data_IF_264904606022
#
_entry.id   IF_264904606022
#
_cell.length_a   1.000
_cell.length_b   1.000
_cell.length_c   1.000
_cell.angle_alpha   90.00
_cell.angle_beta   90.00
_cell.angle_gamma   90.00
#
_symmetry.space_group_name_H-M   'P 1'
#
loop_
_entity.id
_entity.type
_entity.pdbx_description
1 polymer ?
#
# COMPACT_ATOMS: atom_id res chain seq x y z
N UNK A 1 -43.87 13.98 -20.77
CA UNK A 1 -43.20 13.97 -20.05
C UNK A 1 -43.38 13.27 -18.92
N UNK A 2 -43.02 12.22 -18.63
CA UNK A 2 -43.38 12.16 -17.13
C UNK A 2 -42.10 12.00 -16.10
N UNK A 3 -42.05 12.69 -15.47
CA UNK A 3 -41.00 13.01 -14.25
C UNK A 3 -41.18 12.16 -13.05
N UNK A 4 -40.31 11.01 -13.07
CA UNK A 4 -40.42 10.36 -11.76
C UNK A 4 -38.74 10.69 -11.23
N UNK A 5 -39.51 11.17 -9.62
CA UNK A 5 -38.51 11.52 -8.67
C UNK A 5 -38.28 10.75 -7.41
N UNK A 6 -39.03 9.75 -7.30
CA UNK A 6 -39.39 8.96 -6.21
C UNK A 6 -39.39 7.83 -6.40
N UNK A 7 -37.97 6.89 -6.33
CA UNK A 7 -37.64 5.53 -5.96
C UNK A 7 -36.92 5.45 -4.53
N UNK A 8 -37.42 4.07 -4.19
CA UNK A 8 -37.29 3.14 -2.37
C UNK A 8 -35.42 3.25 -3.55
N UNK A 9 -34.77 3.84 -2.46
CA UNK A 9 -33.32 3.29 -2.02
C UNK A 9 -32.86 2.55 -0.58
N UNK A 10 -32.13 1.52 -1.00
CA UNK A 10 -31.59 0.80 0.46
C UNK A 10 -30.18 0.91 0.28
N UNK A 11 -30.21 1.79 1.07
CA UNK A 11 -28.85 1.59 1.29
C UNK A 11 -27.94 0.66 2.58
N UNK A 12 -26.58 0.55 2.60
CA UNK A 12 -26.17 -0.52 3.84
C UNK A 12 -24.44 -0.53 3.68
N UNK A 13 -24.01 -0.26 4.89
CA UNK A 13 -22.50 -0.14 4.52
C UNK A 13 -22.25 -1.80 4.67
N UNK A 14 -21.20 -2.19 3.64
CA UNK A 14 -20.55 -3.57 3.84
C UNK A 14 -19.18 -3.84 3.71
N UNK A 15 -18.63 -4.67 4.31
CA UNK A 15 -16.94 -5.23 4.44
C UNK A 15 -16.40 -5.61 3.26
N UNK A 16 -15.57 -5.06 2.83
CA UNK A 16 -15.07 -5.31 1.36
C UNK A 16 -14.53 -6.90 1.77
N UNK A 17 -14.25 -7.66 0.76
CA UNK A 17 -13.42 -9.41 1.10
C UNK A 17 -12.14 -8.50 1.09
N UNK A 18 -11.90 -8.46 -0.43
CA UNK A 18 -10.31 -8.46 -0.50
C UNK A 18 -10.28 -7.61 -2.22
N UNK A 19 -8.91 -6.65 -2.28
CA UNK A 19 -8.62 -6.07 -3.67
C UNK A 19 -7.11 -6.54 -4.08
N UNK A 20 -6.69 -6.38 -5.41
CA UNK A 20 -5.84 -7.13 -6.07
C UNK A 20 -5.12 -5.67 -5.51
N UNK A 21 -3.60 -5.70 -5.05
CA UNK A 21 -2.48 -4.81 -4.80
C UNK A 21 -1.56 -4.72 -5.13
N UNK A 22 -1.16 -5.52 -6.17
CA UNK A 22 0.11 -5.73 -7.26
C UNK A 22 0.65 -4.48 -7.59
N UNK A 23 -0.62 -3.90 -8.81
CA UNK A 23 0.19 -2.75 -9.88
C UNK A 23 -0.15 -1.08 -9.17
N UNK A 24 -0.42 -1.07 -7.94
CA UNK A 24 -0.52 0.19 -7.57
C UNK A 24 0.03 1.01 -8.01
N UNK A 25 -0.36 2.37 -8.28
CA UNK A 25 0.09 3.44 -8.07
C UNK A 25 0.76 4.23 -7.42
N UNK A 26 0.52 3.76 -6.08
CA UNK A 26 1.18 4.46 -4.94
C UNK A 26 0.79 3.04 -4.01
N UNK A 27 2.43 2.70 -2.85
CA UNK A 27 2.00 1.52 -2.17
C UNK A 27 1.57 2.07 -0.44
N UNK A 28 1.32 1.34 0.32
CA UNK A 28 0.91 1.90 1.51
C UNK A 28 1.34 1.61 2.58
N UNK A 29 1.79 2.59 3.94
CA UNK A 29 2.48 1.68 5.13
C UNK A 29 1.68 2.44 5.79
N UNK A 30 1.96 2.13 7.52
CA UNK A 30 1.37 2.32 8.64
C UNK A 30 0.30 1.90 8.86
N UNK A 31 -0.18 2.30 10.52
CA UNK A 31 -1.33 2.31 11.03
C UNK A 31 -1.64 3.42 11.66
N UNK A 32 -3.77 3.00 11.56
CA UNK A 32 -4.53 4.31 12.63
C UNK A 32 -5.54 3.78 12.81
N UNK A 33 -6.15 4.18 14.28
CA UNK A 33 -6.99 3.67 15.10
C UNK A 33 -8.40 4.80 14.58
N UNK A 34 -8.52 4.55 13.38
CA UNK A 34 -10.09 5.64 13.05
C UNK A 34 -11.15 5.31 14.45
N UNK A 35 -12.30 6.72 14.91
CA UNK A 35 -12.51 6.44 15.91
C UNK A 35 -13.93 6.07 15.64
N UNK A 36 -13.90 5.97 14.42
CA UNK A 36 -15.49 5.33 14.21
C UNK A 36 -15.65 3.94 13.60
N UNK A 37 -14.40 3.76 12.66
CA UNK A 37 -14.17 2.42 11.68
C UNK A 37 -13.50 1.52 12.47
N UNK A 38 -12.65 2.13 13.59
CA UNK A 38 -11.41 0.69 13.99
C UNK A 38 -10.15 1.10 13.59
N UNK A 39 -9.10 0.34 13.57
CA UNK A 39 -8.07 0.03 13.46
C UNK A 39 -7.44 -0.53 11.66
N UNK A 40 -7.00 0.06 11.22
CA UNK A 40 -6.99 -0.68 9.35
C UNK A 40 -4.70 0.06 9.94
N UNK A 41 -4.48 -1.42 9.43
CA UNK A 41 -3.47 -1.75 9.35
C UNK A 41 -2.63 -1.62 7.41
N UNK A 42 -1.77 -1.04 7.03
CA UNK A 42 -1.34 -1.79 5.54
C UNK A 42 0.65 -1.98 5.86
N UNK A 43 0.50 -2.73 5.16
CA UNK A 43 2.05 -3.68 5.39
C UNK A 43 2.12 -3.69 3.39
N UNK A 44 3.48 -3.45 3.59
CA UNK A 44 4.18 -3.39 2.30
C UNK A 44 4.56 -4.61 2.04
N UNK A 45 4.69 -5.64 1.13
CA UNK A 45 5.92 -6.61 0.73
C UNK A 45 6.56 -6.49 -0.31
N UNK A 46 7.95 -6.76 -0.66
CA UNK A 46 8.48 -6.05 -1.93
C UNK A 46 9.79 -6.77 -1.91
N UNK A 47 9.48 -7.91 -3.52
CA UNK A 47 11.17 -8.03 -3.97
C UNK A 47 12.48 -6.47 -4.48
N UNK A 48 13.20 -6.97 -4.72
CA UNK A 48 14.53 -5.99 -5.21
C UNK A 48 14.70 -6.72 -6.22
N UNK A 49 15.47 -5.29 -7.14
CA UNK A 49 16.42 -6.24 -8.09
C UNK A 49 18.06 -5.83 -7.76
N UNK A 50 18.49 -7.07 -8.18
CA UNK A 50 19.85 -6.75 -8.24
C UNK A 50 20.88 -5.47 -8.49
N UNK A 51 21.74 -4.87 -8.12
CA UNK A 51 22.60 -4.31 -8.65
C UNK A 51 22.66 -3.71 -10.27
N UNK A 52 23.76 -5.11 -10.11
CA UNK A 52 24.11 -5.63 -11.97
C UNK A 52 24.62 -6.82 -11.83
N UNK A 53 24.37 -7.54 -13.25
CA UNK A 53 25.34 -8.86 -13.69
C UNK A 53 26.64 -8.76 -12.94
N UNK A 54 26.99 -9.98 -12.25
CA UNK A 54 28.60 -9.77 -11.81
C UNK A 54 28.93 -9.25 -10.63
N UNK A 55 28.21 -8.38 -10.01
CA UNK A 55 28.92 -7.99 -8.45
C UNK A 55 28.52 -8.79 -7.58
N UNK A 56 29.76 -8.87 -6.94
CA UNK A 56 29.91 -8.90 -5.29
C UNK A 56 30.60 -8.17 -4.04
N UNK A 57 30.39 -8.58 -3.03
CA UNK A 57 30.84 -7.94 -2.10
C UNK A 57 32.25 -7.91 -2.15
N UNK A 58 33.27 -9.38 -3.08
CA UNK A 58 34.50 -9.42 -2.34
C UNK A 58 34.90 -8.19 -2.38
N UNK A 59 36.17 -8.24 -1.73
CA UNK A 59 37.33 -7.42 -0.87
C UNK A 59 36.38 -5.29 -1.04
N UNK A 60 35.15 -6.08 0.01
CA UNK A 60 34.15 -5.04 0.55
C UNK A 60 33.65 -5.01 1.77
N UNK A 61 33.98 -4.00 2.34
CA UNK A 61 33.49 -3.86 3.97
C UNK A 61 31.99 -2.99 4.16
N UNK A 62 31.41 -3.71 4.55
CA UNK A 62 29.76 -3.37 4.68
C UNK A 62 29.68 -2.62 6.26
N UNK A 63 29.59 -1.71 6.12
CA UNK A 63 29.75 -0.49 7.22
C UNK A 63 27.80 -0.49 7.66
N UNK A 64 27.18 -0.14 6.58
CA UNK A 64 26.12 -0.35 6.80
C UNK A 64 24.95 -0.77 6.10
N UNK A 65 23.17 -0.88 6.04
CA UNK A 65 22.11 -1.55 5.23
C UNK A 65 21.06 -1.10 5.82
N UNK A 66 20.47 0.23 4.71
CA UNK A 66 19.38 0.74 5.24
C UNK A 66 18.30 0.52 4.12
N UNK A 67 17.15 0.35 4.18
CA UNK A 67 15.91 0.01 3.30
C UNK A 67 15.35 1.61 3.68
N UNK A 68 15.37 2.12 2.64
CA UNK A 68 14.91 3.82 2.29
C UNK A 68 13.74 3.41 1.08
N UNK A 69 12.63 3.98 1.64
CA UNK A 69 11.33 4.11 1.03
C UNK A 69 10.85 5.97 0.97
N UNK A 70 10.63 6.03 0.05
CA UNK A 70 10.38 7.53 -0.80
C UNK A 70 9.00 7.37 -1.03
N UNK A 71 8.33 8.76 0.29
CA UNK A 71 6.93 8.63 0.37
C UNK A 71 6.71 9.85 -1.08
N UNK A 72 5.60 9.64 -1.61
CA UNK A 72 4.98 10.03 -2.85
C UNK A 72 4.59 11.27 -2.44
N UNK A 73 4.65 12.08 -1.93
CA UNK A 73 4.87 13.90 -1.75
C UNK A 73 4.78 14.03 -0.52
N UNK A 74 4.81 15.64 0.21
CA UNK A 74 4.46 16.03 1.13
C UNK A 74 3.29 15.64 1.97
N UNK A 75 1.96 15.72 1.25
CA UNK A 75 0.82 15.35 1.03
C UNK A 75 0.55 14.24 1.39
N UNK A 76 1.34 13.13 1.42
CA UNK A 76 1.07 11.97 1.22
C UNK A 76 0.60 11.22 2.28
N UNK A 77 -0.08 11.24 3.28
CA UNK A 77 -0.33 10.95 4.56
C UNK A 77 -2.08 11.11 4.68
N UNK A 78 -2.44 10.27 5.08
CA UNK A 78 -3.94 9.89 5.64
C UNK A 78 -3.94 9.90 7.13
N UNK A 79 -4.72 10.06 7.92
CA UNK A 79 -4.44 10.03 9.35
C UNK A 79 -3.77 10.99 10.53
N UNK A 80 -3.54 10.80 11.70
CA UNK A 80 -2.75 12.12 12.44
C UNK A 80 -1.34 11.38 12.22
N UNK A 81 -0.62 12.04 12.42
CA UNK A 81 0.59 11.94 12.33
C UNK A 81 1.53 11.47 13.69
N UNK A 82 1.01 10.44 14.47
CA UNK A 82 1.64 10.29 15.67
C UNK A 82 2.55 9.49 15.90
N UNK A 83 3.49 8.99 16.73
CA UNK A 83 4.13 8.19 16.22
C UNK A 83 4.17 6.72 16.32
N UNK A 84 4.55 6.05 15.15
CA UNK A 84 4.51 4.90 14.78
C UNK A 84 5.82 3.67 14.93
N UNK A 85 5.66 2.42 15.08
CA UNK A 85 6.01 1.33 14.71
C UNK A 85 6.27 0.63 13.47
N UNK A 86 7.03 0.91 12.87
CA UNK A 86 7.49 -0.27 11.72
C UNK A 86 8.88 -1.02 11.95
N UNK A 87 8.69 -2.40 11.19
CA UNK A 87 9.40 -3.32 11.50
C UNK A 87 9.59 -3.97 10.03
N UNK A 88 10.55 -4.57 10.26
CA UNK A 88 11.37 -5.22 8.38
C UNK A 88 11.37 -6.60 9.18
N UNK A 89 11.06 -7.26 8.49
CA UNK A 89 11.48 -8.94 8.03
C UNK A 89 12.12 -9.37 6.63
N UNK A 90 12.52 -10.60 6.70
CA UNK A 90 12.40 -11.47 5.65
C UNK A 90 11.67 -12.21 5.20
N UNK A 91 10.78 -12.22 4.03
CA UNK A 91 9.98 -12.97 3.21
C UNK A 91 10.79 -14.45 3.30
N UNK A 92 10.33 -15.58 3.54
CA UNK A 92 10.98 -16.46 3.69
C UNK A 92 9.70 -17.71 2.49
N UNK A 93 9.10 -17.59 1.71
CA UNK A 93 8.56 -18.17 1.05
C UNK A 93 8.67 -17.63 -0.51
N UNK A 94 8.42 -18.15 -1.70
CA UNK A 94 8.63 -18.00 -3.13
C UNK A 94 7.50 -17.01 -3.57
N UNK A 95 7.37 -15.83 -4.00
CA UNK A 95 6.65 -15.17 -4.39
C UNK A 95 6.48 -15.44 -6.08
N UNK A 96 4.92 -15.49 -6.94
CA UNK A 96 5.16 -16.08 -7.88
C UNK A 96 5.18 -14.74 -8.88
N UNK A 97 6.28 -15.13 -9.47
CA UNK A 97 6.64 -13.74 -10.86
C UNK A 97 6.13 -13.39 -11.60
N UNK A 98 4.85 -14.33 -12.08
CA UNK A 98 3.80 -14.11 -13.07
C UNK A 98 3.01 -12.94 -13.59
N UNK A 99 2.79 -11.95 -14.20
CA UNK A 99 2.25 -11.20 -14.12
C UNK A 99 0.97 -11.06 -14.39
N UNK A 100 0.52 -12.42 -14.78
CA UNK A 100 -1.64 -12.90 -14.40
C UNK A 100 -1.38 -13.09 -12.57
N UNK A 101 -0.94 -13.18 -12.10
CA UNK A 101 -0.71 -13.87 -10.59
C UNK A 101 -1.48 -12.43 -9.92
N UNK A 102 -2.32 -12.39 -9.15
CA UNK A 102 -2.90 -11.56 -8.23
C UNK A 102 -2.41 -11.68 -6.92
N UNK A 103 -2.29 -10.48 -6.12
CA UNK A 103 -2.02 -10.06 -5.15
C UNK A 103 -3.48 -9.92 -4.37
N UNK A 104 -3.79 -10.27 -3.39
CA UNK A 104 -4.94 -10.03 -2.83
C UNK A 104 -4.58 -9.87 -1.47
N UNK A 105 -4.93 -8.25 -1.29
CA UNK A 105 -4.55 -7.65 0.22
C UNK A 105 -4.50 -8.70 0.93
N UNK A 106 -5.59 -9.54 1.62
CA UNK A 106 -5.82 -10.32 2.55
C UNK A 106 -4.78 -11.54 2.64
N UNK A 107 -4.10 -11.73 1.38
CA UNK A 107 -2.72 -12.51 1.53
C UNK A 107 -2.04 -12.78 2.94
N UNK A 108 -1.19 -13.90 3.74
CA UNK A 108 -0.59 -13.92 4.83
C UNK A 108 0.86 -14.37 3.85
N UNK A 109 1.39 -14.06 4.28
CA UNK A 109 3.04 -14.06 3.63
C UNK A 109 4.07 -15.03 4.75
N UNK A 110 4.69 -15.81 4.46
CA UNK A 110 6.02 -16.63 5.39
C UNK A 110 6.80 -15.49 5.55
N UNK A 111 7.31 -15.44 6.53
CA UNK A 111 8.55 -14.09 7.36
C UNK A 111 9.17 -14.56 7.94
N UNK A 112 10.58 -14.77 7.88
CA UNK A 112 11.43 -14.99 9.10
C UNK A 112 10.66 -14.18 10.60
N UNK A 113 10.50 -14.94 11.33
CA UNK A 113 10.39 -14.19 13.07
C UNK A 113 11.79 -13.16 13.73
N UNK A 114 12.81 -13.21 13.00
CA UNK A 114 13.68 -12.68 13.15
C UNK A 114 13.56 -10.75 12.52
N UNK A 115 13.24 -9.78 13.48
CA UNK A 115 12.98 -8.82 13.27
C UNK A 115 14.89 -8.16 12.38
N UNK A 116 14.47 -7.36 11.20
CA UNK A 116 15.77 -6.75 10.78
C UNK A 116 16.22 -5.72 11.09
N UNK A 117 15.44 -4.62 11.20
CA UNK A 117 15.28 -3.38 12.05
C UNK A 117 13.87 -3.02 11.90
N UNK A 118 13.57 -1.58 12.60
CA UNK A 118 13.03 -0.80 12.94
C UNK A 118 12.79 0.41 12.38
N UNK A 119 11.88 1.40 12.35
CA UNK A 119 11.30 2.61 12.25
C UNK A 119 10.38 3.09 13.71
N UNK A 120 11.15 4.14 14.66
CA UNK A 120 10.00 4.26 15.32
C UNK A 120 10.16 5.60 15.84
N UNK A 121 8.40 6.03 15.07
CA UNK A 121 8.54 8.06 15.36
C UNK A 121 7.55 8.53 14.07
N UNK A 122 6.93 9.73 13.89
CA UNK A 122 6.33 10.50 13.40
C UNK A 122 7.00 10.70 12.15
N UNK A 123 5.85 10.13 11.05
CA UNK A 123 6.59 10.18 9.29
C UNK A 123 7.12 11.98 9.11
N UNK A 124 8.48 11.84 8.33
CA UNK A 124 8.66 12.86 7.93
C UNK A 124 8.18 12.63 6.62
N UNK A 125 7.30 13.93 5.84
CA UNK A 125 7.36 13.87 4.62
C UNK A 125 7.58 14.97 4.05
N UNK A 126 8.39 15.77 4.66
CA UNK A 126 8.90 17.30 3.98
C UNK A 126 10.25 17.42 4.36
N UNK A 127 11.29 16.96 5.07
CA UNK A 127 12.55 17.08 5.27
C UNK A 127 13.51 16.28 4.35
N UNK A 128 14.23 17.16 3.32
CA UNK A 128 15.17 16.05 2.69
C UNK A 128 16.08 15.91 3.58
N UNK A 129 16.33 14.32 3.45
CA UNK A 129 17.53 13.50 3.81
C UNK A 129 19.16 13.57 2.84
N UNK A 130 20.48 14.63 4.14
CA UNK A 130 20.82 13.92 3.40
C UNK A 130 22.07 13.15 4.40
N UNK A 131 22.59 12.52 3.13
CA UNK A 131 23.73 11.63 3.61
C UNK A 131 25.23 11.64 2.53
N UNK A 132 26.27 11.84 4.00
CA UNK A 132 27.70 11.58 3.44
C UNK A 132 27.41 10.36 2.93
N UNK A 133 28.73 10.19 1.52
CA UNK A 133 29.06 8.74 1.29
C UNK A 133 30.89 9.02 0.67
N UNK A 134 31.67 8.95 1.81
CA UNK A 134 32.88 9.38 1.36
C UNK A 134 33.15 11.21 1.86
N UNK A 135 33.88 12.16 0.80
CA UNK A 135 33.63 13.24 0.89
C UNK A 135 32.08 13.78 0.15
N UNK A 136 31.73 12.96 -0.52
CA UNK A 136 30.24 13.81 -1.57
C UNK A 136 28.95 13.72 -0.20
N UNK A 137 28.43 14.68 -0.37
CA UNK A 137 27.31 15.09 0.39
C UNK A 137 25.79 15.03 -0.89
N UNK A 138 24.83 14.09 -0.32
CA UNK A 138 24.01 13.26 -1.19
C UNK A 138 22.63 13.60 -0.69
N UNK A 139 21.58 14.58 -1.75
CA UNK A 139 20.45 14.81 -0.81
C UNK A 139 19.43 14.08 -1.66
N UNK A 140 18.36 13.45 -0.65
CA UNK A 140 17.29 12.61 -1.63
C UNK A 140 16.25 13.59 -0.83
N UNK A 141 15.05 13.05 -1.53
CA UNK A 141 13.47 13.16 -1.36
C UNK A 141 13.30 12.81 0.07
N UNK A 142 12.37 13.56 0.67
CA UNK A 142 11.61 13.01 1.85
C UNK A 142 11.44 11.62 1.67
N UNK A 143 11.76 10.52 2.80
CA UNK A 143 11.72 9.24 2.52
C UNK A 143 11.72 9.22 3.96
N UNK A 144 11.55 7.85 4.14
CA UNK A 144 11.50 6.90 5.33
C UNK A 144 12.75 6.11 5.05
N UNK A 145 13.83 5.94 6.30
CA UNK A 145 15.42 5.43 6.43
C UNK A 145 14.94 4.27 7.98
N UNK A 146 15.16 2.62 7.25
CA UNK A 146 14.77 2.13 8.19
C UNK A 146 16.37 1.45 8.15
N UNK A 147 17.50 1.24 8.84
CA UNK A 147 18.63 0.84 9.38
C UNK A 147 18.39 -1.05 9.67
N UNK A 148 18.62 -1.39 8.78
CA UNK A 148 18.89 -2.84 8.96
C UNK A 148 20.62 -3.28 9.98
N UNK A 149 19.93 -3.89 11.35
CA UNK A 149 20.78 -4.28 12.20
C UNK A 149 20.97 -6.15 12.18
N UNK A 150 20.03 -6.94 11.81
CA UNK A 150 20.46 -7.79 12.00
C UNK A 150 22.00 -8.46 11.49
N UNK A 151 22.85 -9.08 12.42
CA UNK A 151 23.70 -9.30 11.73
C UNK A 151 23.65 -10.59 10.56
N UNK A 152 22.44 -11.60 10.95
CA UNK A 152 22.36 -12.80 10.36
C UNK A 152 22.36 -12.20 8.56
N UNK A 153 21.50 -11.45 8.41
CA UNK A 153 21.29 -10.91 7.39
C UNK A 153 22.38 -9.99 6.42
N UNK A 154 22.79 -9.44 7.54
CA UNK A 154 23.98 -8.49 6.59
C UNK A 154 24.79 -9.49 5.88
N UNK A 155 25.39 -10.42 6.87
CA UNK A 155 26.09 -11.61 6.68
C UNK A 155 26.01 -12.50 5.14
N UNK A 156 24.74 -12.93 5.82
CA UNK A 156 23.98 -13.57 4.40
C UNK A 156 24.39 -12.72 3.25
N UNK A 157 24.22 -11.56 2.74
CA UNK A 157 24.13 -10.54 1.74
C UNK A 157 25.95 -10.46 1.19
N UNK A 158 26.52 -10.27 2.41
CA UNK A 158 28.18 -10.22 2.21
C UNK A 158 29.03 -10.96 2.00
N UNK A 159 28.14 -12.66 2.00
CA UNK A 159 29.07 -13.97 2.00
C UNK A 159 28.24 -14.82 0.93
N UNK A 160 27.40 -13.95 0.30
CA UNK A 160 26.68 -14.28 -1.10
C UNK A 160 27.09 -15.03 -2.12
N UNK A 161 27.76 -16.26 -2.83
CA UNK A 161 28.08 -16.78 -3.64
C UNK A 161 27.81 -15.82 -5.34
N UNK A 162 28.84 -15.48 -5.35
CA UNK A 162 28.87 -14.44 -6.90
C UNK A 162 28.17 -15.13 -8.02
N UNK A 163 27.41 -16.01 -8.21
CA UNK A 163 26.75 -16.59 -9.23
C UNK A 163 25.40 -16.25 -8.38
N UNK A 164 24.81 -15.58 -7.29
CA UNK A 164 23.51 -15.16 -7.03
C UNK A 164 23.67 -14.13 -7.06
N UNK A 165 24.47 -13.45 -7.69
CA UNK A 165 23.98 -11.61 -8.39
C UNK A 165 24.33 -12.19 -9.81
N UNK A 166 24.39 -13.09 -10.77
CA UNK A 166 24.54 -13.61 -12.44
C UNK A 166 23.27 -12.82 -12.69
N UNK A 167 22.17 -13.09 -12.28
CA UNK A 167 20.93 -13.06 -12.72
C UNK A 167 19.72 -12.55 -11.78
N UNK A 168 18.46 -12.35 -12.32
CA UNK A 168 17.18 -12.13 -11.49
C UNK A 168 16.51 -13.18 -10.62
N UNK A 169 17.05 -14.51 -11.29
CA UNK A 169 16.53 -15.94 -10.57
C UNK A 169 17.04 -16.27 -9.71
N UNK A 170 18.54 -16.51 -9.84
CA UNK A 170 19.28 -16.69 -8.50
C UNK A 170 19.36 -15.53 -7.67
N UNK A 171 19.40 -13.94 -7.96
CA UNK A 171 19.15 -13.09 -6.91
C UNK A 171 17.89 -13.47 -6.03
N UNK A 172 16.76 -14.00 -6.42
CA UNK A 172 15.87 -14.01 -5.65
C UNK A 172 15.54 -15.62 -5.66
N UNK A 173 16.77 -15.98 -5.40
CA UNK A 173 16.66 -17.36 -4.59
C UNK A 173 17.37 -16.71 -3.45
N UNK A 174 18.54 -16.24 -3.37
CA UNK A 174 19.06 -15.88 -2.20
C UNK A 174 18.28 -14.99 -1.33
N UNK A 175 17.74 -13.98 -1.98
CA UNK A 175 16.83 -13.19 -1.29
C UNK A 175 15.75 -12.90 -2.31
N UNK A 176 14.32 -13.08 -0.74
CA UNK A 176 12.77 -13.53 -1.95
C UNK A 176 12.30 -12.58 -1.51
N UNK A 177 12.86 -11.30 -1.03
CA UNK A 177 11.81 -10.25 -0.79
C UNK A 177 12.08 -9.36 1.12
N UNK A 178 11.42 -8.77 1.20
CA UNK A 178 11.27 -7.50 2.41
C UNK A 178 9.54 -7.95 2.92
N UNK A 179 9.20 -7.84 4.04
CA UNK A 179 7.81 -7.29 4.62
C UNK A 179 7.81 -6.45 5.75
N UNK A 180 7.48 -5.22 5.42
CA UNK A 180 7.49 -4.05 6.28
C UNK A 180 6.73 -3.87 6.56
N UNK A 181 6.52 -3.92 7.92
CA UNK A 181 4.94 -4.12 8.67
C UNK A 181 5.04 -3.31 10.02
N UNK A 182 3.74 -2.40 9.65
CA UNK A 182 3.51 -1.79 11.00
C UNK A 182 2.27 -2.07 11.88
N UNK A 183 3.45 -2.11 13.29
CA UNK A 183 3.06 -2.73 14.11
C UNK A 183 3.21 -2.01 15.29
N UNK A 184 2.26 -1.15 15.77
CA UNK A 184 2.02 -0.07 16.76
C UNK A 184 0.56 -1.02 18.25
N UNK A 185 1.18 -0.94 18.80
CA UNK A 185 -0.10 -1.63 19.83
C UNK A 185 0.08 -0.48 20.79
N UNK A 186 -1.58 -0.92 21.42
CA UNK A 186 -2.26 0.27 22.61
C UNK A 186 -2.51 1.72 21.53
N UNK A 187 -2.67 1.60 20.36
CA UNK A 187 -2.58 2.92 19.74
C UNK A 187 -4.06 3.60 20.61
N UNK A 188 -4.14 4.95 20.58
CA UNK A 188 -5.22 5.70 21.25
C UNK A 188 -6.17 5.64 19.69
N UNK A 189 -7.76 6.12 19.83
CA UNK A 189 -8.51 6.51 18.92
C UNK A 189 -8.11 7.79 18.32
N UNK A 190 -8.09 7.89 16.94
CA UNK A 190 -7.85 9.17 16.55
C UNK A 190 -6.14 9.48 16.20
N UNK A 191 -5.17 8.55 16.67
CA UNK A 191 -4.13 8.07 16.64
C UNK A 191 -3.60 7.27 15.59
N UNK A 192 -2.15 7.95 14.85
CA UNK A 192 -1.82 6.84 13.65
C UNK A 192 -1.84 7.00 12.31
N UNK A 193 -1.41 7.05 11.35
CA UNK A 193 -1.62 7.50 10.12
C UNK A 193 -1.14 6.31 9.26
N UNK A 194 -1.47 6.52 7.49
CA UNK A 194 -1.04 5.61 6.10
C UNK A 194 -0.31 6.59 5.67
N UNK A 195 0.81 6.54 5.12
CA UNK A 195 1.73 7.17 4.27
C UNK A 195 1.35 5.97 2.61
N UNK A 196 1.61 7.16 1.80
CA UNK A 196 1.73 6.73 0.45
C UNK A 196 3.37 6.60 0.01
N UNK A 197 3.59 5.71 -0.55
CA UNK A 197 5.16 5.34 -1.21
C UNK A 197 5.35 5.74 -2.93
N UNK A 198 5.90 5.77 -3.05
CA UNK A 198 6.11 5.80 -4.38
C UNK A 198 6.81 4.82 -4.80
N UNK A 199 7.04 3.93 -5.05
CA UNK A 199 7.66 2.53 -5.81
C UNK A 199 7.97 2.38 -7.21
N UNK A 200 7.68 3.41 -8.03
CA UNK A 200 7.89 2.73 -9.36
C UNK A 200 8.34 3.64 -10.38
N UNK A 201 8.93 4.99 -10.04
CA UNK A 201 9.66 6.24 -10.39
C UNK A 201 11.03 6.01 -10.66
N UNK A 202 11.54 5.73 -11.54
CA UNK A 202 13.24 5.79 -12.40
C UNK A 202 13.99 5.90 -11.49
N UNK A 203 13.70 7.05 -11.05
CA UNK A 203 14.86 7.96 -9.86
C UNK A 203 15.14 7.34 -8.62
N UNK A 204 14.99 5.71 -8.50
CA UNK A 204 15.34 4.83 -7.82
C UNK A 204 15.67 5.17 -5.73
N UNK A 205 14.89 6.10 -5.62
CA UNK A 205 15.17 6.52 -3.90
C UNK A 205 14.45 5.74 -3.22
N UNK A 206 13.73 4.50 -3.90
CA UNK A 206 13.22 3.31 -3.17
C UNK A 206 14.15 1.97 -3.00
N UNK A 207 14.67 1.90 -2.15
CA UNK A 207 16.00 0.81 -2.36
C UNK A 207 16.28 0.25 -1.03
N UNK A 208 16.90 -1.20 -1.40
CA UNK A 208 17.71 -1.28 -0.19
C UNK A 208 19.55 -0.99 -0.12
N UNK A 209 19.81 -0.27 0.38
CA UNK A 209 20.91 0.38 0.06
C UNK A 209 22.36 0.07 1.10
N UNK A 210 23.09 -0.29 0.34
CA UNK A 210 24.48 -1.34 1.19
C UNK A 210 25.58 0.18 1.17
N UNK A 211 26.15 0.58 2.56
CA UNK A 211 27.10 1.66 2.43
C UNK A 211 28.53 0.59 2.98
N UNK A 212 29.46 1.12 2.45
CA UNK A 212 30.69 0.46 2.75
C UNK A 212 31.88 0.91 1.97
N UNK A 213 33.03 0.41 2.16
CA UNK A 213 34.33 0.80 1.60
C UNK A 213 35.06 -0.15 0.89
N UNK A 214 35.75 -0.20 -0.04
CA UNK A 214 36.66 -1.07 -0.46
C UNK A 214 37.85 -1.29 0.30
N UNK A 215 38.65 -2.80 0.98
CA UNK A 215 39.13 -2.73 1.54
C UNK A 215 40.53 -2.82 0.78
N UNK A 216 40.84 -2.39 -0.08
CA UNK A 216 42.43 -2.11 -0.88
C UNK A 216 42.13 -0.63 -0.67
N UNK A 217 41.65 0.04 -1.40
CA UNK A 217 41.39 2.00 -1.75
C UNK A 217 40.95 2.46 -0.35
N UNK A 218 40.20 1.78 0.67
CA UNK A 218 39.09 2.25 1.59
C UNK A 218 38.31 3.72 0.81
N UNK A 219 38.34 3.43 -0.52
CA UNK A 219 37.07 4.14 -1.12
C UNK A 219 35.65 3.67 -0.59
N UNK A 220 35.20 4.94 0.27
CA UNK A 220 33.61 4.89 0.51
C UNK A 220 32.16 4.36 -0.55
N UNK A 221 31.91 3.64 -0.47
CA UNK A 221 31.49 3.25 -1.61
C UNK A 221 29.64 2.94 -1.50
N UNK A 222 28.14 2.74 -2.39
CA UNK A 222 27.25 2.64 -2.15
C UNK A 222 26.93 0.90 -3.24
N UNK A 223 26.01 0.57 -2.65
CA UNK A 223 25.52 -0.11 -3.49
C UNK A 223 23.77 0.00 -3.29
N UNK A 224 22.86 0.05 -4.28
CA UNK A 224 21.50 -0.13 -4.37
C UNK A 224 20.65 -0.99 -4.97
N UNK A 225 19.88 -1.64 -4.17
CA UNK A 225 18.90 -2.93 -4.45
C UNK A 225 17.62 -1.94 -4.99
N UNK A 226 17.49 -1.82 -5.71
CA UNK A 226 16.36 -1.18 -6.44
C UNK A 226 15.05 -1.50 -6.48
N UNK A 227 13.54 -0.57 -6.00
CA UNK A 227 11.87 -1.50 -5.66
C UNK A 227 11.52 -1.30 -7.20
N UNK A 228 12.12 -0.50 -7.80
CA UNK A 228 11.54 -0.02 -9.67
C UNK A 228 11.03 -1.16 -10.20
N UNK A 229 11.44 -2.47 -10.60
CA UNK A 229 11.32 -3.30 -11.58
C UNK A 229 9.69 -2.99 -11.49
N UNK A 230 9.49 -3.34 -12.99
CA UNK A 230 7.93 -4.50 -13.29
C UNK A 230 8.22 -5.76 -13.00
N UNK A 231 8.54 -6.52 -13.21
CA UNK A 231 9.11 -8.14 -12.62
C UNK A 231 8.79 -8.39 -11.66
N UNK A 232 9.13 -7.34 -10.41
CA UNK A 232 9.49 -7.68 -8.85
C UNK A 232 8.32 -7.31 -8.53
N UNK A 233 7.40 -8.29 -7.61
CA UNK A 233 6.74 -8.14 -6.98
C UNK A 233 6.67 -6.80 -5.33
N UNK A 234 5.60 -6.22 -5.98
CA UNK A 234 5.27 -5.32 -5.17
C UNK A 234 3.93 -5.22 -4.51
N UNK A 235 3.06 -5.57 -3.50
CA UNK A 235 1.80 -5.83 -2.77
C UNK A 235 1.86 -5.24 -1.54
N UNK A 236 0.30 -4.28 -1.17
CA UNK A 236 0.40 -4.51 0.18
C UNK A 236 -0.51 -5.50 0.62
N UNK A 237 -0.41 -5.67 2.19
CA UNK A 237 -1.39 -6.65 2.85
C UNK A 237 -2.16 -5.56 3.66
N UNK A 238 -3.60 -5.82 3.88
CA UNK A 238 -4.44 -4.66 4.78
C UNK A 238 -5.17 -5.78 5.91
N UNK A 239 -5.51 -5.03 6.48
CA UNK A 239 -5.36 -5.27 8.48
C UNK A 239 -6.68 -4.40 8.52
N UNK A 240 -8.00 -5.20 8.83
CA UNK A 240 -8.87 -4.34 9.91
C UNK A 240 -9.49 -4.92 11.31
N UNK A 241 -9.33 -3.78 12.18
CA UNK A 241 -9.91 -4.53 13.18
C UNK A 241 -11.34 -3.45 13.90
N UNK A 242 -12.49 -3.78 13.13
CA UNK A 242 -13.70 -2.67 12.82
C UNK A 242 -14.19 -2.75 14.68
N UNK A 243 -14.79 -1.57 15.00
CA UNK A 243 -15.52 -1.55 16.20
C UNK A 243 -17.09 -2.38 15.82
N UNK A 244 -16.78 -2.71 17.36
CA UNK A 244 -18.64 -3.63 17.32
C UNK A 244 -19.81 -3.02 16.73
N UNK A 245 -20.00 -1.59 16.53
CA UNK A 245 -21.14 -1.06 16.35
C UNK A 245 -20.82 -1.14 14.76
N UNK A 246 -19.88 -1.12 14.06
CA UNK A 246 -19.53 -1.09 12.43
C UNK A 246 -20.34 -2.77 11.85
N UNK A 247 -19.70 -3.70 12.61
CA UNK A 247 -19.53 -5.32 12.42
C UNK A 247 -21.33 -5.43 12.39
N UNK A 248 -22.36 -4.94 13.79
CA UNK A 248 -23.35 -5.59 13.58
C UNK A 248 -23.77 -4.36 12.42
N UNK A 249 -23.49 -3.49 11.60
CA UNK A 249 -24.18 -2.59 10.65
C UNK A 249 -23.94 -3.14 9.25
N UNK A 250 -22.78 -4.44 9.04
CA UNK A 250 -22.88 -5.02 8.11
C UNK A 250 -23.95 -5.86 7.60
N UNK A 251 -24.64 -5.61 7.65
CA UNK A 251 -26.35 -7.11 7.91
C UNK A 251 -26.80 -6.82 6.54
N UNK A 252 -26.64 -5.46 5.62
CA UNK A 252 -27.78 -5.70 4.44
C UNK A 252 -29.08 -5.39 4.70
N UNK A 253 -29.27 -4.58 6.23
CA UNK A 253 -30.41 -3.97 6.28
C UNK A 253 -30.00 -2.27 5.66
N UNK A 254 -30.84 -1.68 5.65
CA UNK A 254 -31.21 -0.30 5.36
C UNK A 254 -30.95 0.92 6.47
N UNK A 255 -29.18 1.72 6.02
CA UNK A 255 -29.05 2.67 7.32
C UNK A 255 -28.70 3.98 6.69
N UNK A 256 -29.26 5.26 7.37
CA UNK A 256 -29.26 6.64 7.21
C UNK A 256 -28.26 6.77 6.86
N UNK A 257 -27.43 6.38 7.11
CA UNK A 257 -25.86 6.62 7.05
C UNK A 257 -25.19 5.72 6.91
N UNK A 258 -24.01 5.60 5.85
CA UNK A 258 -22.88 4.48 5.16
C UNK A 258 -21.60 5.16 5.32
N UNK A 259 -20.87 3.74 5.32
CA UNK A 259 -19.51 4.38 5.40
C UNK A 259 -18.61 3.87 4.10
N UNK A 260 -17.37 4.67 3.18
CA UNK A 260 -16.73 3.94 2.47
C UNK A 260 -15.49 4.03 3.51
N UNK A 261 -14.71 3.17 2.87
CA UNK A 261 -12.97 3.15 3.91
C UNK A 261 -11.90 2.40 2.73
N UNK A 262 -10.95 3.05 1.99
CA UNK A 262 -10.23 2.40 0.83
C UNK A 262 -9.55 1.04 1.39
N UNK A 263 -8.35 0.75 0.99
CA UNK A 263 -7.46 -0.49 1.90
C UNK A 263 -8.49 -1.80 1.85
N UNK A 264 -9.49 -2.31 1.35
CA UNK A 264 -10.34 -3.01 0.97
C UNK A 264 -11.11 -3.19 1.94
N UNK A 265 -11.59 -2.00 2.78
CA UNK A 265 -11.91 -2.00 3.79
C UNK A 265 -14.08 -1.69 3.81
N UNK A 266 -14.36 -0.72 3.71
CA UNK A 266 -15.81 -0.75 3.82
C UNK A 266 -16.34 0.16 2.52
N UNK A 267 -17.21 -0.64 1.72
CA UNK A 267 -17.68 0.00 0.65
C UNK A 267 -19.40 0.20 1.20
N UNK A 268 -20.01 0.74 0.56
CA UNK A 268 -21.67 1.79 0.69
C UNK A 268 -22.68 0.58 -0.50
N UNK A 269 -23.37 -0.12 -0.76
CA UNK A 269 -23.93 -0.91 -1.19
C UNK A 269 -25.57 -0.16 -1.25
N UNK A 270 -25.77 0.41 -2.90
CA UNK A 270 -27.27 0.85 -2.97
C UNK A 270 -27.90 -0.15 -3.89
N UNK A 271 -29.10 -0.28 -3.31
CA UNK A 271 -30.34 -1.03 -4.11
C UNK A 271 -31.64 0.18 -4.31
N UNK A 272 -31.86 -0.35 -5.49
CA UNK A 272 -32.89 0.61 -5.96
C UNK A 272 -33.84 -0.29 -6.52
N UNK A 273 -34.57 -1.07 -5.72
CA UNK A 273 -35.71 -2.47 -6.17
C UNK A 273 -36.30 -2.30 -7.15
N UNK A 274 -36.99 -0.70 -7.16
CA UNK A 274 -38.20 -0.51 -8.16
C UNK A 274 -37.37 0.13 -9.55
N UNK A 275 -36.21 0.24 -9.38
CA UNK A 275 -35.93 0.02 -11.06
C UNK A 275 -36.10 -1.09 -12.05
N UNK A 276 -35.57 -1.86 -11.84
CA UNK A 276 -36.23 -3.49 -12.34
C UNK A 276 -37.83 -2.88 -13.13
N UNK A 277 -38.75 -2.91 -11.82
CA UNK A 277 -40.21 -2.12 -12.59
C UNK A 277 -40.30 -1.54 -13.84
N UNK A 278 -39.25 -0.25 -13.61
CA UNK A 278 -38.99 0.66 -14.73
C UNK A 278 -38.67 0.14 -16.07
N UNK A 279 -37.32 -0.57 -16.11
CA UNK A 279 -37.43 -1.60 -17.29
C UNK A 279 -38.43 -2.42 -18.58
N UNK A 280 -39.41 -3.14 -17.01
CA UNK A 280 -40.35 -3.91 -17.63
C UNK A 280 -41.55 -3.09 -18.16
N UNK A 281 -41.93 -1.68 -18.41
CA UNK A 281 -42.57 -1.18 -19.28
C UNK A 281 -42.10 -0.59 -20.14
N UNK A 282 -41.66 -1.17 -21.20
CA UNK A 282 -41.69 -1.18 -22.76
C UNK A 282 -41.53 0.36 -23.23
N UNK A 283 -40.65 0.95 -23.49
CA UNK A 283 -40.01 2.25 -24.55
C UNK A 283 -40.23 2.62 -23.44
N UNK A 284 -39.26 2.74 -22.70
CA UNK A 284 -38.75 4.06 -21.89
C UNK A 284 -37.58 4.79 -22.37
N UNK A 285 -37.22 5.94 -22.89
CA UNK A 285 -36.34 6.23 -23.11
C UNK A 285 -35.56 7.39 -21.64
N UNK A 286 -34.52 6.90 -21.02
CA UNK A 286 -33.92 7.45 -20.10
C UNK A 286 -33.13 8.54 -20.39
N UNK A 287 -33.45 10.04 -20.37
CA UNK A 287 -32.49 11.04 -21.05
C UNK A 287 -31.78 11.41 -19.14
N UNK A 288 -31.49 11.17 -18.00
CA UNK A 288 -30.96 11.13 -17.52
C UNK A 288 -31.10 10.98 -16.45
N UNK A 289 -29.75 10.21 -15.51
CA UNK A 289 -30.06 9.95 -14.26
C UNK A 289 -29.27 10.64 -13.41
N UNK A 290 -29.25 10.63 -11.85
CA UNK A 290 -28.63 11.59 -11.24
C UNK A 290 -28.55 11.24 -9.54
N UNK A 291 -27.58 9.96 -9.24
CA UNK A 291 -27.09 10.07 -8.02
C UNK A 291 -26.60 11.17 -6.78
N UNK A 292 -27.02 11.42 -5.87
CA UNK A 292 -26.54 12.78 -5.20
C UNK A 292 -26.26 11.90 -4.03
N UNK A 293 -25.20 12.04 -3.59
CA UNK A 293 -24.18 11.43 -2.02
C UNK A 293 -24.46 12.60 -1.51
N UNK A 294 -25.09 12.92 0.05
CA UNK A 294 -24.53 13.79 0.64
C UNK A 294 -23.12 13.37 1.32
N UNK A 295 -22.75 13.96 2.21
CA UNK A 295 -21.72 14.01 3.28
C UNK A 295 -22.46 13.82 4.41
N UNK A 296 -22.37 13.03 5.44
CA UNK A 296 -22.41 13.55 6.69
C UNK A 296 -21.91 13.97 7.60
N UNK A 297 -20.77 13.85 7.58
CA UNK A 297 -19.79 14.75 8.59
C UNK A 297 -18.74 15.45 7.70
N UNK A 298 -18.54 16.57 7.50
CA UNK A 298 -17.11 17.74 6.71
C UNK A 298 -16.22 18.36 7.24
N UNK A 299 -16.37 17.65 9.16
CA UNK A 299 -15.54 18.58 9.84
C UNK A 299 -14.56 17.43 10.33
N UNK A 300 -13.03 17.45 9.35
CA UNK A 300 -11.94 16.68 9.55
C UNK A 300 -10.57 17.21 8.81
N UNK A 301 -10.10 18.22 10.02
CA UNK A 301 -8.87 18.55 9.21
C UNK A 301 -7.79 17.24 9.18
N UNK A 302 -7.73 15.70 9.75
CA UNK A 302 -6.84 14.78 10.30
C UNK A 302 -7.90 13.59 9.19
N UNK A 303 -8.91 13.53 8.63
CA UNK A 303 -9.45 12.51 8.01
C UNK A 303 -10.04 13.08 7.33
N UNK A 304 -9.21 13.54 5.63
CA UNK A 304 -9.29 14.07 4.66
C UNK A 304 -10.60 13.36 4.07
N UNK A 305 -11.41 14.06 3.30
CA UNK A 305 -12.37 13.47 2.55
C UNK A 305 -11.91 12.79 1.01
N UNK A 306 -11.77 11.77 0.18
CA UNK A 306 -11.55 11.27 -0.47
C UNK A 306 -11.82 12.19 -1.81
N UNK A 307 -11.03 12.03 -2.71
CA UNK A 307 -11.47 13.43 -3.73
C UNK A 307 -12.39 12.72 -5.35
N UNK A 308 -12.27 11.20 -4.84
CA UNK A 308 -13.34 10.37 -6.27
C UNK A 308 -13.81 9.68 -5.32
N UNK A 309 -15.14 9.19 -5.67
CA UNK A 309 -15.58 7.73 -5.60
C UNK A 309 -16.18 7.36 -6.63
N UNK A 310 -15.79 5.68 -6.72
CA UNK A 310 -15.57 4.98 -8.22
C UNK A 310 -17.33 4.23 -7.94
N UNK A 311 -18.25 4.37 -8.67
CA UNK A 311 -19.50 3.77 -8.29
C UNK A 311 -19.29 2.02 -9.32
N UNK A 312 -19.61 1.04 -8.99
CA UNK A 312 -20.03 -0.15 -9.73
C UNK A 312 -20.99 -0.66 -10.02
N UNK A 313 -21.13 -1.12 -11.10
CA UNK A 313 -22.54 -1.95 -11.02
C UNK A 313 -22.13 -3.38 -10.32
N UNK A 314 -22.87 -4.05 -9.50
CA UNK A 314 -22.43 -5.38 -8.90
C UNK A 314 -23.83 -6.06 -9.05
N UNK A 315 -23.11 -7.34 -9.81
CA UNK A 315 -24.31 -9.00 -10.16
C UNK A 315 -24.30 -8.65 -8.91
N UNK A 316 -25.57 -10.00 -9.30
CA UNK A 316 -26.08 -10.76 -7.94
C UNK A 316 -25.15 -11.92 -6.89
N UNK A 317 -24.28 -12.11 -7.51
CA UNK A 317 -23.12 -12.88 -6.87
C UNK A 317 -21.91 -11.59 -6.09
N UNK A 318 -22.50 -10.27 -6.32
CA UNK A 318 -21.35 -8.82 -5.56
C UNK A 318 -20.08 -9.40 -6.77
N UNK A 319 -19.60 -9.59 -7.84
CA UNK A 319 -18.54 -9.45 -8.79
C UNK A 319 -18.89 -7.69 -9.06
N UNK A 320 -18.03 -7.49 -9.73
CA UNK A 320 -17.67 -6.17 -10.08
C UNK A 320 -18.08 -5.67 -11.21
N UNK A 321 -19.04 -5.17 -11.92
CA UNK A 321 -19.41 -4.68 -13.37
C UNK A 321 -19.08 -3.12 -13.71
N UNK A 322 -18.54 -2.49 -14.67
CA UNK A 322 -18.61 -1.37 -14.83
C UNK A 322 -19.77 -1.24 -15.30
N UNK A 323 -20.24 0.56 -14.66
CA UNK A 323 -21.28 0.90 -15.42
C UNK A 323 -20.32 1.38 -16.69
N UNK A 324 -21.66 1.42 -17.69
CA UNK A 324 -21.55 1.80 -18.92
C UNK A 324 -20.70 3.12 -19.29
N UNK A 325 -20.82 4.10 -19.24
CA UNK A 325 -20.35 5.78 -18.77
C UNK A 325 -18.76 5.47 -18.17
N UNK A 326 -18.27 4.27 -17.77
CA UNK A 326 -17.15 3.91 -16.92
C UNK A 326 -15.93 3.73 -18.62
N UNK A 327 -16.66 3.54 -19.76
CA UNK A 327 -15.32 2.99 -20.44
C UNK A 327 -15.44 4.46 -21.81
N UNK A 328 -16.13 5.59 -22.00
CA UNK A 328 -16.10 6.50 -22.21
C UNK A 328 -14.74 7.61 -21.21
N UNK A 329 -13.76 7.43 -21.80
CA UNK A 329 -12.59 8.85 -21.31
C UNK A 329 -12.69 9.77 -21.81
N UNK A 330 -13.86 10.12 -22.24
CA UNK A 330 -13.82 11.73 -22.29
C UNK A 330 -15.44 12.59 -21.66
N UNK A 331 -15.68 11.71 -20.35
CA UNK A 331 -17.01 12.10 -19.45
C UNK A 331 -16.53 12.43 -17.81
N UNK A 332 -14.51 12.16 -18.36
CA UNK A 332 -13.84 13.31 -16.96
C UNK A 332 -12.77 14.21 -16.85
#
# INVERSE_FOLDING_TARGET
>A
VQVTDTFDVITYSAIADSVDTRFLSYYMLGQMNDPILGTTTANLVTQFLYPVSGFSFNNFTIDSVVLQLRYAGATALYGNNTPQTIKVYEVTEDLPVSLNEYFYSNRTYQTSTTELGSYNGSLNLTDSVIVNIGSARVGYAPQMRIKITDANFINKLKNAPNDSFANASSFKALFKGLMISAEQTGMAEGDGAICYLNLRTDNNQSALVVYGHDNTSSVQAKYEFPINGTSEVKTNQYKHSYKPTLQAANGGTHQAACYVQPCAGIKTRILIPSLSKLAEKNQIAVNSARISIKVANTDSSVYKLPERLTLWDANQDGTRKNIADFVDSDIW
#
